data_IF_354429440127
#
_entry.id   IF_354429440127
#
_cell.length_a   1.000
_cell.length_b   1.000
_cell.length_c   1.000
_cell.angle_alpha   90.00
_cell.angle_beta   90.00
_cell.angle_gamma   90.00
#
_symmetry.space_group_name_H-M   'P 1'
#
loop_
_entity.id
_entity.type
_entity.pdbx_description
1 polymer ?
#
# COMPACT_ATOMS: atom_id res chain seq x y z
N UNK A 1 -7.71 -3.04 33.25
CA UNK A 1 -6.90 -4.01 33.43
C UNK A 1 -6.61 -4.30 32.09
N UNK A 2 -5.44 -4.00 31.34
CA UNK A 2 -5.14 -4.71 30.03
C UNK A 2 -5.22 -5.60 30.27
N UNK A 3 -6.12 -6.77 29.80
CA UNK A 3 -5.55 -8.15 29.73
C UNK A 3 -3.77 -8.57 28.99
N UNK A 4 -2.92 -8.73 29.90
CA UNK A 4 -1.93 -9.44 28.84
C UNK A 4 -2.49 -10.49 28.23
N UNK A 5 -2.99 -10.60 27.32
CA UNK A 5 -2.89 -12.01 26.30
C UNK A 5 -1.83 -12.21 26.10
N UNK A 6 -0.79 -13.35 26.22
CA UNK A 6 -0.19 -13.71 25.37
C UNK A 6 -0.16 -14.93 24.27
N UNK A 7 -0.08 -14.50 22.89
CA UNK A 7 -0.26 -15.25 21.87
C UNK A 7 1.04 -16.18 21.64
N UNK A 8 1.11 -17.19 21.44
CA UNK A 8 2.03 -17.81 20.34
C UNK A 8 1.90 -17.52 18.76
N UNK A 9 3.40 -17.27 18.34
CA UNK A 9 3.82 -17.36 16.99
C UNK A 9 1.87 -17.74 15.77
N UNK A 10 1.88 -18.98 16.16
CA UNK A 10 0.90 -19.52 15.48
C UNK A 10 -0.42 -18.69 15.67
N UNK A 11 -0.98 -18.67 16.70
CA UNK A 11 -2.02 -17.75 17.14
C UNK A 11 -2.06 -16.48 16.32
N UNK A 12 -0.70 -16.02 16.82
CA UNK A 12 -0.65 -14.04 15.84
C UNK A 12 -1.27 -14.45 14.15
N UNK A 13 -0.77 -15.36 13.67
CA UNK A 13 -0.56 -15.76 11.93
C UNK A 13 -1.90 -16.25 11.93
N UNK A 14 -3.05 -16.48 13.07
CA UNK A 14 -4.40 -17.06 12.70
C UNK A 14 -5.00 -15.55 12.93
N UNK A 15 -4.98 -15.22 13.75
CA UNK A 15 -5.18 -13.57 13.85
C UNK A 15 -5.16 -12.72 12.82
N UNK A 16 -4.11 -12.63 12.28
CA UNK A 16 -3.56 -11.47 11.43
C UNK A 16 -4.04 -11.74 10.03
N UNK A 17 -3.79 -13.39 9.57
CA UNK A 17 -4.13 -13.84 8.54
C UNK A 17 -2.60 -13.85 7.77
N UNK A 18 -1.61 -13.82 8.72
CA UNK A 18 -0.58 -13.87 8.01
C UNK A 18 0.53 -15.11 8.30
N UNK A 19 1.36 -15.18 7.43
CA UNK A 19 2.40 -16.52 8.01
C UNK A 19 3.61 -16.43 8.61
N UNK A 20 3.81 -17.01 9.54
CA UNK A 20 5.00 -17.22 10.25
C UNK A 20 6.50 -16.88 9.76
N UNK A 21 6.37 -16.87 8.31
CA UNK A 21 7.62 -16.95 7.54
C UNK A 21 7.38 -14.97 7.86
N UNK A 22 6.28 -14.41 7.05
CA UNK A 22 5.96 -13.01 6.94
C UNK A 22 6.49 -12.06 8.59
N UNK A 23 5.78 -12.77 9.69
CA UNK A 23 5.99 -12.42 10.62
C UNK A 23 6.97 -12.19 10.71
N UNK A 24 8.34 -13.60 10.89
CA UNK A 24 9.70 -13.02 11.19
C UNK A 24 10.37 -12.29 10.22
N UNK A 25 10.16 -12.12 9.27
CA UNK A 25 10.27 -11.05 8.50
C UNK A 25 9.98 -9.61 8.82
N UNK A 26 9.07 -9.30 9.36
CA UNK A 26 8.98 -8.38 9.98
C UNK A 26 9.85 -7.98 10.79
N UNK A 27 10.10 -8.93 11.72
CA UNK A 27 10.66 -8.65 12.76
C UNK A 27 12.05 -8.28 12.99
N UNK A 28 12.65 -9.20 11.73
CA UNK A 28 13.99 -9.08 11.08
C UNK A 28 14.59 -7.63 10.27
N UNK A 29 13.14 -6.85 9.58
CA UNK A 29 13.43 -5.66 9.23
C UNK A 29 12.96 -4.48 10.01
N UNK A 30 12.76 -4.94 11.63
CA UNK A 30 12.23 -4.06 12.99
C UNK A 30 10.89 -3.25 12.67
N UNK A 31 10.34 -4.04 11.71
CA UNK A 31 8.82 -3.36 11.81
C UNK A 31 7.81 -3.73 12.53
N UNK A 32 8.57 -4.87 13.28
CA UNK A 32 7.51 -5.64 14.38
C UNK A 32 8.79 -5.54 15.39
N UNK A 33 8.01 -5.42 16.81
CA UNK A 33 8.70 -5.75 18.12
C UNK A 33 9.28 -7.26 18.24
N UNK A 34 10.39 -7.34 18.55
CA UNK A 34 10.96 -8.50 18.93
C UNK A 34 9.80 -9.28 19.80
N UNK A 35 9.56 -11.04 20.12
CA UNK A 35 8.77 -11.36 20.62
C UNK A 35 9.03 -11.21 22.28
N UNK A 36 8.44 -10.99 23.77
CA UNK A 36 8.65 -11.14 25.07
C UNK A 36 9.02 -12.54 25.33
N UNK A 37 9.87 -12.59 26.16
CA UNK A 37 10.70 -13.61 26.32
C UNK A 37 11.86 -14.42 25.52
N UNK A 38 12.16 -15.34 25.98
CA UNK A 38 13.45 -16.20 25.28
C UNK A 38 13.18 -17.83 25.04
N UNK A 39 13.77 -18.32 23.74
CA UNK A 39 13.25 -19.86 23.60
C UNK A 39 12.27 -20.40 23.55
N UNK A 40 11.45 -20.89 24.53
CA UNK A 40 10.27 -21.56 24.02
C UNK A 40 9.11 -21.10 25.06
N UNK A 41 9.72 -19.93 25.76
CA UNK A 41 8.72 -18.74 26.65
C UNK A 41 8.52 -17.93 25.93
N UNK A 42 8.90 -17.30 24.30
CA UNK A 42 8.48 -16.54 23.66
C UNK A 42 7.30 -16.16 23.32
N UNK A 43 6.41 -14.77 23.54
CA UNK A 43 5.08 -14.97 23.61
C UNK A 43 4.72 -13.61 23.14
N UNK A 44 4.21 -13.28 22.27
CA UNK A 44 3.74 -12.30 21.22
C UNK A 44 2.24 -11.78 22.02
N UNK A 45 2.03 -9.70 21.94
CA UNK A 45 1.02 -9.44 23.16
C UNK A 45 0.21 -9.26 21.85
N UNK A 46 -1.06 -8.30 22.53
CA UNK A 46 -1.90 -7.60 21.74
C UNK A 46 -1.45 -6.64 21.12
N UNK A 47 -0.33 -5.79 21.92
CA UNK A 47 0.28 -4.99 20.62
C UNK A 47 1.02 -5.28 19.50
N UNK A 48 1.42 -6.46 19.41
CA UNK A 48 1.95 -7.00 18.43
C UNK A 48 0.88 -7.37 17.07
N UNK A 49 -0.30 -7.24 17.67
CA UNK A 49 -1.35 -7.77 16.74
C UNK A 49 -1.96 -6.55 16.11
N UNK A 50 -2.18 -5.32 16.63
CA UNK A 50 -2.50 -4.40 17.06
C UNK A 50 -1.59 -3.69 15.45
N UNK A 51 -0.14 -3.56 16.22
CA UNK A 51 0.93 -3.58 14.95
C UNK A 51 0.79 -4.27 13.58
N UNK A 52 0.70 -5.52 13.28
CA UNK A 52 0.30 -6.61 11.96
C UNK A 52 -0.90 -6.12 11.30
N UNK A 53 -1.97 -5.43 12.34
CA UNK A 53 -3.20 -5.33 11.55
C UNK A 53 -2.72 -3.85 10.61
N UNK A 54 -2.18 -3.27 11.06
CA UNK A 54 -1.88 -1.43 10.83
C UNK A 54 -0.60 -1.82 9.48
N UNK A 55 0.39 -3.06 9.90
CA UNK A 55 0.87 -2.81 8.31
C UNK A 55 0.26 -3.65 7.29
N UNK A 56 -0.66 -4.41 7.39
CA UNK A 56 -1.60 -4.88 6.33
C UNK A 56 -2.68 -3.93 6.31
N UNK A 57 -3.17 -2.65 6.76
CA UNK A 57 -4.15 -1.91 5.76
C UNK A 57 -2.93 -1.10 5.12
N UNK A 58 -2.05 -0.28 5.45
CA UNK A 58 -0.97 -0.04 4.77
C UNK A 58 -0.60 -0.93 3.64
N UNK A 59 -0.37 -2.19 3.48
CA UNK A 59 0.11 -2.88 2.11
C UNK A 59 -1.23 -3.12 1.67
N UNK A 60 -2.38 -3.29 2.12
CA UNK A 60 -3.65 -3.63 1.35
C UNK A 60 -3.64 -1.74 0.35
N UNK A 61 -3.58 -0.89 1.21
CA UNK A 61 -3.83 0.39 0.22
C UNK A 61 -2.11 0.92 -0.74
N UNK A 62 -1.42 -0.41 -0.97
CA UNK A 62 -0.56 -0.43 -1.96
C UNK A 62 0.98 0.31 -1.51
N UNK A 63 0.94 0.88 -0.53
CA UNK A 63 2.25 1.21 0.32
C UNK A 63 3.93 -0.46 0.37
N UNK A 64 4.80 0.54 -0.05
CA UNK A 64 5.93 -0.32 0.33
C UNK A 64 5.72 -0.86 2.22
N UNK A 65 6.72 -1.70 2.15
CA UNK A 65 7.40 -2.18 3.56
C UNK A 65 8.24 -0.76 3.90
N UNK A 66 9.18 -0.67 3.30
CA UNK A 66 9.97 0.84 3.68
C UNK A 66 9.79 1.91 4.21
N UNK A 67 8.28 1.92 3.48
CA UNK A 67 7.43 3.59 3.53
C UNK A 67 6.67 3.45 4.71
N UNK A 68 5.94 1.80 4.54
CA UNK A 68 5.32 1.25 6.45
C UNK A 68 6.16 1.74 7.23
N UNK A 69 7.84 1.17 7.19
CA UNK A 69 8.44 1.34 8.18
C UNK A 69 8.74 3.05 8.56
N UNK A 70 8.63 4.37 7.53
CA UNK A 70 8.80 4.99 8.31
C UNK A 70 7.80 5.80 8.93
N UNK A 71 6.44 5.36 8.20
CA UNK A 71 5.25 5.67 9.04
C UNK A 71 5.30 5.82 10.72
N UNK A 72 5.56 4.21 10.95
CA UNK A 72 5.51 3.55 11.90
C UNK A 72 6.04 4.22 13.08
N UNK A 73 7.36 4.62 12.74
CA UNK A 73 8.63 5.38 13.50
C UNK A 73 8.49 6.72 14.00
N UNK A 74 7.88 7.37 13.05
CA UNK A 74 7.61 8.79 12.73
C UNK A 74 6.69 9.03 14.08
N UNK A 75 6.57 8.64 14.85
CA UNK A 75 5.14 9.01 15.96
C UNK A 75 5.00 10.37 16.58
N UNK A 76 6.63 11.36 16.45
CA UNK A 76 6.44 12.39 16.85
C UNK A 76 5.58 13.20 15.85
N UNK A 77 5.37 12.70 14.67
CA UNK A 77 4.82 13.90 13.91
C UNK A 77 2.94 13.84 13.57
N UNK A 78 2.37 14.32 14.34
CA UNK A 78 0.73 15.23 14.41
C UNK A 78 0.58 14.89 12.63
N UNK A 79 1.36 14.52 12.01
CA UNK A 79 1.53 15.41 10.32
C UNK A 79 0.17 14.57 9.64
N UNK A 80 -0.53 15.34 8.43
CA UNK A 80 -0.89 14.62 7.73
C UNK A 80 -0.54 13.25 6.66
N UNK A 81 -0.75 12.39 6.08
CA UNK A 81 -0.27 11.39 5.51
C UNK A 81 0.22 11.86 4.61
N UNK A 82 1.59 11.42 4.57
CA UNK A 82 2.63 11.72 3.38
C UNK A 82 2.51 11.68 2.13
N UNK A 83 2.67 11.91 1.19
CA UNK A 83 1.92 11.57 -0.39
C UNK A 83 2.77 10.32 -0.50
N UNK A 84 2.50 9.53 -1.67
CA UNK A 84 2.86 8.31 -2.73
C UNK A 84 4.17 8.66 -3.11
N UNK A 85 5.46 7.70 -2.93
CA UNK A 85 6.63 7.54 -3.11
C UNK A 85 7.03 8.18 -4.30
N UNK A 86 8.16 9.04 -4.35
CA UNK A 86 8.46 9.54 -5.69
C UNK A 86 9.82 8.54 -6.01
N UNK A 87 9.48 8.11 -7.59
CA UNK A 87 10.70 7.44 -8.15
C UNK A 87 12.09 7.75 -7.68
N UNK A 88 12.91 6.51 -7.14
CA UNK A 88 14.13 6.68 -6.63
C UNK A 88 14.98 6.54 -7.88
N UNK A 89 16.27 7.03 -8.29
CA UNK A 89 17.02 7.46 -9.50
C UNK A 89 18.05 5.98 -9.53
N UNK A 90 17.49 5.07 -10.72
CA UNK A 90 17.50 3.85 -11.02
C UNK A 90 16.01 3.18 -11.59
N UNK A 91 15.18 3.72 -10.73
CA UNK A 91 13.79 3.09 -10.92
C UNK A 91 13.78 3.03 -12.95
N UNK A 92 13.32 2.10 -13.11
CA UNK A 92 12.67 2.46 -14.71
C UNK A 92 11.22 1.72 -14.50
N UNK A 93 10.44 2.75 -14.85
CA UNK A 93 8.98 2.66 -14.87
C UNK A 93 8.74 2.72 -16.49
N UNK A 94 7.64 1.61 -16.52
CA UNK A 94 7.15 1.91 -17.96
C UNK A 94 6.01 3.30 -17.88
N UNK A 95 6.14 4.00 -18.70
CA UNK A 95 4.71 4.70 -17.97
C UNK A 95 4.47 5.17 -19.39
N UNK A 96 2.98 4.48 -19.63
CA UNK A 96 2.20 4.75 -21.34
C UNK A 96 2.03 6.28 -20.86
N UNK A 97 1.95 7.42 -21.78
CA UNK A 97 1.81 8.52 -21.65
C UNK A 97 1.06 8.35 -23.04
N UNK A 98 -0.42 9.06 -22.35
CA UNK A 98 -1.78 9.39 -23.46
C UNK A 98 -1.79 10.28 -23.59
N UNK A 99 -1.71 11.22 -25.02
CA UNK A 99 -2.76 12.74 -24.93
C UNK A 99 -4.05 12.13 -25.76
N UNK A 100 -4.67 12.92 -24.71
CA UNK A 100 -6.64 13.12 -25.37
C UNK A 100 -7.32 13.94 -25.92
N UNK A 101 -6.48 15.03 -25.66
CA UNK A 101 -6.62 16.56 -26.42
C UNK A 101 -5.55 17.91 -26.26
N UNK A 102 -5.93 18.80 -27.07
CA UNK A 102 -4.95 19.98 -26.72
C UNK A 102 -5.23 20.16 -24.74
N UNK A 103 -3.75 20.04 -24.40
CA UNK A 103 -4.06 20.15 -22.87
C UNK A 103 -4.87 19.17 -21.86
N UNK A 104 -5.16 18.09 -22.50
CA UNK A 104 -5.35 16.97 -21.52
C UNK A 104 -4.80 15.58 -22.19
N UNK A 105 -3.69 15.55 -21.03
CA UNK A 105 -2.81 14.05 -20.67
C UNK A 105 -2.78 12.72 -19.87
N UNK A 106 -2.93 11.74 -20.34
CA UNK A 106 -2.81 10.90 -19.06
C UNK A 106 -1.65 9.71 -19.03
N UNK A 107 -1.17 9.95 -17.90
CA UNK A 107 -0.01 8.69 -17.43
C UNK A 107 -0.03 7.97 -16.68
N UNK A 108 -0.44 6.95 -17.53
CA UNK A 108 -0.63 5.29 -16.23
C UNK A 108 0.75 4.80 -16.44
N UNK A 109 0.90 3.73 -15.19
CA UNK A 109 2.05 2.71 -15.11
C UNK A 109 1.05 1.64 -14.88
N UNK A 110 1.28 0.18 -15.77
CA UNK A 110 0.34 -0.88 -15.72
C UNK A 110 0.59 -1.55 -14.74
N UNK A 111 1.85 -1.53 -14.39
CA UNK A 111 2.84 -2.44 -13.43
C UNK A 111 2.21 -1.97 -11.96
N UNK A 112 2.18 -0.61 -12.27
CA UNK A 112 1.79 -0.13 -10.51
C UNK A 112 0.32 -0.33 -10.44
N UNK A 113 -0.68 0.19 -11.53
CA UNK A 113 -1.84 -0.08 -11.50
C UNK A 113 -2.56 -1.65 -11.81
N UNK A 114 -1.67 -2.63 -11.37
CA UNK A 114 -1.97 -4.01 -11.17
C UNK A 114 -2.68 -4.15 -12.58
N UNK A 115 -2.82 -3.60 -13.49
CA UNK A 115 -3.48 -3.68 -15.49
C UNK A 115 -2.57 -4.30 -16.12
N UNK A 116 -3.04 -5.27 -16.68
CA UNK A 116 -3.11 -6.05 -17.87
C UNK A 116 -2.61 -4.51 -18.80
N UNK A 117 -1.74 -5.19 -20.03
CA UNK A 117 -1.58 -3.76 -20.90
C UNK A 117 -3.01 -3.86 -21.71
N UNK A 118 -3.42 -4.66 -21.99
CA UNK A 118 -5.44 -4.77 -23.07
C UNK A 118 -5.90 -3.90 -21.66
N UNK A 119 -5.72 -4.05 -20.51
CA UNK A 119 -6.93 -3.10 -19.46
C UNK A 119 -6.23 -1.85 -19.16
N UNK A 120 -5.25 -1.62 -19.71
CA UNK A 120 -4.87 -0.16 -19.57
C UNK A 120 -4.97 0.40 -20.57
N UNK A 121 -5.50 -0.12 -21.92
CA UNK A 121 -5.76 0.23 -23.41
C UNK A 121 -7.16 0.59 -23.63
N UNK A 122 -8.12 -0.43 -22.94
CA UNK A 122 -9.36 -0.28 -22.61
C UNK A 122 -10.09 0.59 -21.77
N UNK A 123 -8.75 0.98 -20.96
CA UNK A 123 -9.30 2.48 -19.94
C UNK A 123 -8.70 4.14 -20.25
N UNK A 124 -7.59 3.59 -21.16
CA UNK A 124 -7.59 5.01 -22.03
C UNK A 124 -8.65 4.90 -23.04
N UNK A 125 -8.92 4.19 -23.96
CA UNK A 125 -10.80 4.20 -24.91
C UNK A 125 -11.74 4.66 -24.07
N UNK A 126 -11.83 4.57 -22.91
CA UNK A 126 -12.91 4.84 -22.38
C UNK A 126 -12.80 6.30 -21.90
N UNK A 127 -11.67 6.64 -21.44
CA UNK A 127 -11.57 7.95 -21.06
C UNK A 127 -11.36 9.11 -22.37
N UNK A 128 -11.24 8.35 -23.63
CA UNK A 128 -11.18 9.20 -24.74
C UNK A 128 -12.61 9.51 -25.03
N UNK A 129 -13.45 8.30 -24.90
CA UNK A 129 -14.80 8.44 -25.30
C UNK A 129 -15.40 9.67 -23.97
N UNK A 130 -15.01 9.41 -23.13
CA UNK A 130 -16.04 9.47 -21.78
C UNK A 130 -15.42 11.28 -22.17
N UNK A 131 -14.40 11.77 -22.26
CA UNK A 131 -13.41 13.27 -22.42
C UNK A 131 -14.74 13.46 -23.91
N UNK A 132 -14.82 12.52 -24.84
CA UNK A 132 -15.35 13.43 -26.17
C UNK A 132 -16.50 13.37 -25.95
N UNK A 133 -17.74 12.69 -25.04
CA UNK A 133 -18.78 12.93 -24.61
C UNK A 133 -19.06 13.91 -23.85
N UNK A 134 -17.94 14.34 -22.74
CA UNK A 134 -18.21 15.65 -22.00
C UNK A 134 -17.82 17.07 -23.01
N UNK A 135 -16.82 17.16 -24.12
CA UNK A 135 -16.84 17.69 -24.87
C UNK A 135 -17.44 18.32 -26.05
N UNK A 136 -19.43 17.52 -25.86
CA UNK A 136 -19.59 17.59 -26.56
C UNK A 136 -20.94 17.96 -25.93
N UNK A 137 -20.81 17.57 -24.87
CA UNK A 137 -22.54 18.11 -23.85
C UNK A 137 -22.31 19.61 -23.61
N UNK A 138 -21.07 20.26 -23.58
CA UNK A 138 -20.42 21.47 -23.11
C UNK A 138 -20.61 21.87 -24.65
N UNK A 139 -20.67 21.78 -26.45
CA UNK A 139 -21.47 22.18 -27.18
C UNK A 139 -23.03 22.55 -27.38
N UNK A 140 -23.98 22.05 -26.87
CA UNK A 140 -25.31 21.82 -26.97
C UNK A 140 -25.82 23.54 -25.81
N UNK A 141 -24.77 24.03 -25.69
CA UNK A 141 -25.31 25.21 -24.52
C UNK A 141 -25.07 26.72 -25.21
N UNK A 142 -24.86 26.71 -26.19
CA UNK A 142 -24.32 27.76 -27.49
C UNK A 142 -25.35 28.55 -28.00
#
# INVERSE_FOLDING_TARGET
>A
MKNINRYTLNDLCQLVELTPRTVRFYIQKSLLQAPEGSGRGAHYTQAHIERLLEIKKWQDAGLSLERISELLFDESSNKPLPPLKRAKPGDIEVCSHIHIDEGISLTLNPSKAGLTPEQAKQLTLEIILLYQRIASSDKEEK
#
